data_IF_535375933803
#
_entry.id   IF_535375933803
#
_cell.length_a   1.000
_cell.length_b   1.000
_cell.length_c   1.000
_cell.angle_alpha   90.00
_cell.angle_beta   90.00
_cell.angle_gamma   90.00
#
_symmetry.space_group_name_H-M   'P 1'
#
loop_
_entity.id
_entity.type
_entity.pdbx_description
1 polymer ?
#
# COMPACT_ATOMS: atom_id res chain seq x y z
N UNK A 1 16.04 -23.38 4.68
CA UNK A 1 14.91 -22.63 4.31
C UNK A 1 15.30 -21.08 4.96
N UNK A 2 16.51 -20.58 5.46
CA UNK A 2 16.91 -19.73 6.04
C UNK A 2 17.42 -18.30 4.43
N UNK A 3 17.90 -19.51 3.21
CA UNK A 3 18.00 -18.77 2.54
C UNK A 3 16.64 -18.31 1.58
N UNK A 4 15.41 -18.98 1.62
CA UNK A 4 14.04 -18.43 1.54
C UNK A 4 13.67 -17.46 2.07
N UNK A 5 14.02 -17.47 3.25
CA UNK A 5 14.04 -16.15 3.83
C UNK A 5 14.55 -14.72 3.67
N UNK A 6 15.76 -15.26 3.48
CA UNK A 6 16.34 -13.72 2.88
C UNK A 6 15.98 -13.39 1.14
N UNK A 7 15.08 -14.49 0.21
CA UNK A 7 14.63 -14.08 -0.64
C UNK A 7 13.27 -13.34 -0.34
N UNK A 8 12.53 -13.87 0.49
CA UNK A 8 11.66 -13.52 0.77
C UNK A 8 11.64 -11.58 1.26
N UNK A 9 12.56 -11.80 2.45
CA UNK A 9 12.94 -10.49 2.50
C UNK A 9 13.45 -9.63 1.37
N UNK A 10 14.20 -9.73 0.52
CA UNK A 10 14.93 -9.14 -0.66
C UNK A 10 14.10 -8.70 -1.18
N UNK A 11 13.24 -10.00 -1.98
CA UNK A 11 12.56 -9.98 -3.36
C UNK A 11 11.36 -10.15 -3.13
N UNK A 12 10.69 -10.44 -2.05
CA UNK A 12 9.23 -10.65 -2.25
C UNK A 12 8.57 -9.64 -1.62
N UNK A 13 8.68 -9.02 -0.34
CA UNK A 13 8.19 -7.89 0.44
C UNK A 13 8.64 -6.64 -0.88
N UNK A 14 7.87 -5.84 -0.63
CA UNK A 14 7.76 -4.40 -1.17
C UNK A 14 9.46 -3.54 -0.38
N UNK A 15 10.29 -3.67 -1.24
CA UNK A 15 11.65 -3.10 -0.62
C UNK A 15 11.28 -1.69 -0.45
N UNK A 16 11.69 -1.75 0.85
CA UNK A 16 12.37 -0.39 1.98
C UNK A 16 13.22 0.75 1.13
N UNK A 17 12.88 1.62 0.46
CA UNK A 17 13.46 2.82 -0.59
C UNK A 17 14.30 3.57 0.78
N UNK A 18 15.41 2.99 0.41
CA UNK A 18 16.79 4.02 0.91
C UNK A 18 16.55 5.27 -0.18
N UNK A 19 16.12 6.29 0.26
CA UNK A 19 16.37 7.68 -0.64
C UNK A 19 17.59 8.09 -0.27
N UNK A 20 18.70 7.87 -0.46
CA UNK A 20 19.86 8.01 -0.31
C UNK A 20 19.91 9.68 -0.76
N UNK A 21 20.56 10.34 -0.22
CA UNK A 21 21.05 11.88 0.02
C UNK A 21 20.61 12.55 -1.63
N UNK A 22 18.99 13.37 -1.26
CA UNK A 22 18.76 14.47 -1.88
C UNK A 22 18.01 14.34 -2.75
N UNK A 23 16.66 15.19 -3.09
CA UNK A 23 15.77 16.17 -3.70
C UNK A 23 15.37 15.39 -5.66
N UNK A 24 15.67 14.32 -5.58
CA UNK A 24 15.02 14.04 -6.95
C UNK A 24 14.10 13.21 -6.84
N UNK A 25 12.99 14.13 -7.26
CA UNK A 25 11.37 13.31 -7.56
C UNK A 25 11.82 11.93 -8.49
N UNK A 26 13.20 12.05 -9.46
CA UNK A 26 13.20 11.44 -10.38
C UNK A 26 13.49 9.64 -9.85
N UNK A 27 13.74 9.58 -8.27
CA UNK A 27 13.69 8.22 -7.85
C UNK A 27 12.44 7.87 -7.20
N UNK A 28 11.74 8.96 -7.46
CA UNK A 28 9.77 8.38 -7.34
C UNK A 28 8.89 7.36 -8.78
N UNK A 29 9.52 7.71 -9.73
CA UNK A 29 9.22 7.19 -10.65
C UNK A 29 10.06 5.72 -11.39
N UNK A 30 11.01 5.06 -10.28
CA UNK A 30 11.98 4.16 -10.93
C UNK A 30 11.45 3.50 -9.88
N UNK A 31 10.96 3.76 -8.84
CA UNK A 31 11.21 2.50 -7.27
C UNK A 31 10.73 2.20 -6.51
N UNK A 32 9.10 3.53 -6.77
CA UNK A 32 8.54 3.43 -5.55
C UNK A 32 7.07 2.39 -5.86
N UNK A 33 6.27 1.59 -5.72
CA UNK A 33 5.59 0.93 -5.58
C UNK A 33 4.45 1.80 -5.57
N UNK A 34 3.09 1.78 -6.41
CA UNK A 34 1.76 2.39 -6.10
C UNK A 34 1.96 3.91 -5.13
N UNK A 35 3.00 4.58 -5.48
CA UNK A 35 2.56 5.53 -4.64
C UNK A 35 1.63 6.77 -5.11
N UNK A 36 1.17 6.74 -6.20
CA UNK A 36 0.33 7.55 -6.53
C UNK A 36 -0.99 7.76 -6.43
N UNK A 37 -0.96 5.80 -5.69
CA UNK A 37 -2.53 5.72 -4.91
C UNK A 37 -3.16 6.28 -3.92
N UNK A 38 -2.23 7.19 -3.38
CA UNK A 38 -2.90 8.05 -2.11
C UNK A 38 -3.26 9.32 -2.80
N UNK A 39 -2.35 9.81 -3.57
CA UNK A 39 -3.01 11.31 -4.41
C UNK A 39 -4.55 11.07 -5.13
N UNK A 40 -4.28 9.93 -5.68
CA UNK A 40 -5.81 9.39 -6.18
C UNK A 40 -7.24 9.30 -5.06
N UNK A 41 -6.81 9.63 -4.00
CA UNK A 41 -8.04 9.59 -2.85
C UNK A 41 -8.52 11.11 -2.55
N UNK A 42 -9.94 11.30 -2.24
CA UNK A 42 -10.61 12.53 -1.71
C UNK A 42 -10.28 13.18 -0.70
N UNK A 43 -8.93 12.62 0.08
CA UNK A 43 -8.11 12.82 1.20
C UNK A 43 -7.60 14.22 0.74
N UNK A 44 -6.94 14.31 -0.41
CA UNK A 44 -5.91 15.14 -0.74
C UNK A 44 -6.40 16.53 -2.47
N UNK A 45 -6.34 17.38 -1.61
CA UNK A 45 -6.66 18.43 -2.83
C UNK A 45 -5.47 19.40 -3.48
N UNK A 46 -5.46 19.96 -4.41
CA UNK A 46 -4.60 20.30 -5.30
C UNK A 46 -4.23 21.90 -4.79
N UNK A 47 -3.43 22.49 -4.19
CA UNK A 47 -3.11 24.55 -3.49
C UNK A 47 -2.87 25.03 -5.17
N UNK A 48 -4.21 25.62 -5.09
CA UNK A 48 -3.67 26.40 -6.61
C UNK A 48 -2.78 28.03 -6.51
N UNK A 49 -1.52 27.94 -5.29
CA UNK A 49 -1.01 28.80 -5.36
C UNK A 49 0.51 28.75 -5.98
N UNK A 50 0.21 29.47 -7.02
CA UNK A 50 1.58 29.68 -7.95
C UNK A 50 1.19 28.53 -9.18
N UNK A 51 1.29 29.29 -10.56
CA UNK A 51 1.08 28.81 -11.70
C UNK A 51 2.02 28.25 -12.79
N UNK A 52 3.56 28.46 -11.66
CA UNK A 52 4.86 28.09 -12.80
C UNK A 52 5.36 26.51 -12.48
N UNK A 53 4.92 25.98 -11.25
CA UNK A 53 5.39 24.76 -10.78
C UNK A 53 4.62 23.55 -11.44
N UNK A 54 3.14 23.70 -11.55
CA UNK A 54 2.98 22.36 -11.98
C UNK A 54 3.54 21.94 -13.23
N UNK A 55 3.60 22.44 -14.04
CA UNK A 55 4.14 21.85 -15.30
C UNK A 55 5.70 21.20 -15.10
N UNK A 56 6.40 21.43 -13.62
CA UNK A 56 7.86 21.48 -13.96
C UNK A 56 8.02 20.62 -12.78
N UNK A 57 7.24 21.15 -11.74
CA UNK A 57 7.56 20.50 -10.46
C UNK A 57 7.14 18.87 -10.16
N UNK A 58 6.93 18.17 -8.70
CA UNK A 58 6.37 17.27 -8.52
C UNK A 58 5.01 16.92 -8.54
N UNK A 59 4.32 17.52 -8.73
CA UNK A 59 2.93 17.70 -9.17
C UNK A 59 2.69 17.47 -11.02
N UNK A 60 3.80 17.78 -11.71
CA UNK A 60 3.35 17.31 -12.83
C UNK A 60 3.95 15.88 -12.98
N UNK A 61 4.13 15.18 -12.13
CA UNK A 61 4.55 13.93 -12.19
C UNK A 61 3.67 12.87 -12.04
N UNK A 62 2.57 13.51 -11.06
CA UNK A 62 1.63 12.92 -10.25
C UNK A 62 0.46 13.77 -11.34
N UNK A 63 0.52 14.32 -11.83
CA UNK A 63 -0.71 14.67 -12.22
C UNK A 63 -1.72 13.77 -12.87
N UNK A 64 -1.52 13.35 -13.88
CA UNK A 64 -2.50 12.33 -14.05
C UNK A 64 -2.97 11.51 -13.66
N UNK A 65 -2.62 10.93 -11.72
CA UNK A 65 -3.29 9.86 -11.00
C UNK A 65 -4.27 10.87 -10.40
N UNK A 66 -3.83 11.99 -9.97
CA UNK A 66 -4.49 12.93 -8.98
C UNK A 66 -5.85 13.50 -9.42
N UNK A 67 -5.35 13.85 -11.34
CA UNK A 67 -6.79 14.28 -12.09
C UNK A 67 -7.68 13.25 -12.94
N UNK A 68 -7.01 11.66 -12.62
CA UNK A 68 -7.91 10.83 -13.09
C UNK A 68 -7.67 10.52 -14.63
N UNK A 69 -6.74 11.00 -15.29
CA UNK A 69 -6.28 10.77 -16.68
C UNK A 69 -6.76 9.64 -17.05
N UNK A 70 -6.92 9.49 -18.27
CA UNK A 70 -6.80 8.07 -18.98
C UNK A 70 -5.23 7.90 -19.18
N UNK A 71 -4.49 8.68 -19.39
CA UNK A 71 -2.89 7.99 -19.16
C UNK A 71 -2.05 8.61 -18.31
N UNK A 72 -2.57 8.35 -16.89
CA UNK A 72 -2.45 8.55 -16.08
C UNK A 72 -0.38 8.90 -15.82
N UNK A 73 0.29 8.42 -16.41
CA UNK A 73 1.97 8.70 -16.75
C UNK A 73 2.60 9.83 -17.68
N UNK A 74 1.35 10.66 -18.43
CA UNK A 74 1.74 11.73 -18.77
C UNK A 74 1.23 12.79 -17.85
N UNK A 75 2.27 13.88 -17.90
CA UNK A 75 2.17 15.64 -17.51
C UNK A 75 1.14 16.29 -18.03
N UNK A 76 0.77 17.57 -17.68
CA UNK A 76 0.21 18.29 -18.18
C UNK A 76 0.82 18.76 -19.90
N UNK A 77 2.12 18.85 -20.37
CA UNK A 77 1.92 19.10 -21.67
C UNK A 77 1.86 17.42 -22.74
N UNK A 78 1.95 15.87 -22.35
CA UNK A 78 1.29 15.44 -22.67
C UNK A 78 2.74 14.75 -22.96
N UNK A 79 3.58 14.55 -22.46
CA UNK A 79 5.29 13.63 -22.24
C UNK A 79 5.01 13.25 -21.29
N UNK A 80 5.64 12.08 -21.24
CA UNK A 80 5.97 10.59 -20.34
C UNK A 80 6.70 11.61 -19.27
N UNK A 81 5.93 11.38 -18.04
CA UNK A 81 6.62 12.19 -16.92
C UNK A 81 7.22 10.69 -16.08
N UNK A 82 6.49 9.22 -16.50
CA UNK A 82 6.60 8.32 -16.00
C UNK A 82 6.56 6.74 -16.62
N UNK A 83 7.12 5.82 -16.27
CA UNK A 83 7.13 4.62 -16.87
C UNK A 83 5.52 3.41 -16.89
N UNK A 84 4.74 3.78 -17.35
CA UNK A 84 3.10 3.25 -17.36
C UNK A 84 3.33 2.10 -16.76
N UNK A 85 4.38 1.33 -17.16
CA UNK A 85 4.56 -0.55 -16.69
C UNK A 85 4.97 -1.12 -15.32
N UNK A 86 5.62 0.28 -14.47
CA UNK A 86 6.72 0.46 -13.47
C UNK A 86 6.19 -0.30 -12.48
N UNK A 87 4.65 -0.52 -12.10
CA UNK A 87 4.42 -1.31 -11.08
C UNK A 87 3.52 -2.56 -11.62
N UNK A 88 3.16 -2.74 -12.92
CA UNK A 88 2.79 -4.04 -13.20
C UNK A 88 4.33 -5.20 -13.14
N UNK A 89 5.24 -4.16 -14.03
CA UNK A 89 6.54 -5.13 -13.95
C UNK A 89 6.79 -5.53 -12.41
N UNK A 90 6.65 -4.55 -11.16
CA UNK A 90 7.29 -4.72 -10.19
C UNK A 90 6.01 -5.79 -9.28
N UNK A 91 5.05 -5.33 -9.02
CA UNK A 91 4.33 -6.54 -8.86
C UNK A 91 4.57 -8.50 -9.43
N UNK A 92 4.59 -8.23 -10.81
CA UNK A 92 4.84 -9.57 -11.35
C UNK A 92 6.14 -10.03 -10.90
N UNK A 93 7.28 -9.05 -10.43
CA UNK A 93 8.32 -9.72 -9.97
C UNK A 93 8.43 -10.23 -8.35
N UNK A 94 7.50 -9.52 -7.91
CA UNK A 94 6.88 -9.89 -6.20
C UNK A 94 6.85 -11.52 -6.71
N UNK A 95 5.40 -11.69 -7.53
CA UNK A 95 4.82 -13.17 -7.13
C UNK A 95 5.72 -13.82 -7.77
N UNK A 96 6.82 -13.27 -8.81
CA UNK A 96 8.10 -14.55 -8.80
C UNK A 96 8.56 -15.12 -8.10
N UNK A 97 9.12 -14.00 -7.37
CA UNK A 97 9.29 -14.56 -6.08
C UNK A 97 8.92 -15.28 -5.07
N UNK A 98 7.83 -14.97 -4.77
CA UNK A 98 7.13 -15.54 -4.10
C UNK A 98 6.65 -17.24 -4.47
N UNK A 99 6.44 -17.54 -5.83
CA UNK A 99 6.20 -18.47 -6.67
C UNK A 99 7.26 -19.11 -6.55
N UNK A 100 8.68 -18.80 -6.34
CA UNK A 100 9.86 -19.41 -6.16
C UNK A 100 10.10 -20.10 -4.82
N UNK A 101 9.60 -19.18 -4.15
CA UNK A 101 9.39 -19.64 -2.65
C UNK A 101 8.72 -21.20 -2.21
N UNK A 102 7.40 -20.63 -3.34
CA UNK A 102 6.34 -21.82 -2.43
C UNK A 102 6.73 -22.93 -3.43
N UNK A 103 7.65 -23.31 -4.60
CA UNK A 103 7.89 -24.28 -4.94
C UNK A 103 8.99 -25.12 -4.14
N UNK A 104 10.30 -24.02 -3.74
CA UNK A 104 11.59 -24.72 -3.18
C UNK A 104 11.10 -25.39 -1.58
N UNK A 105 10.11 -24.40 -0.83
CA UNK A 105 9.82 -24.51 0.58
C UNK A 105 9.22 -26.18 0.47
N UNK A 106 8.64 -26.88 -0.22
CA UNK A 106 8.31 -28.09 -0.21
C UNK A 106 9.10 -28.97 0.45
N UNK A 107 10.20 -28.96 -0.31
CA UNK A 107 11.51 -29.47 0.18
C UNK A 107 12.06 -29.31 1.83
N UNK A 108 11.01 -28.83 2.67
CA UNK A 108 11.37 -28.73 4.09
C UNK A 108 9.78 -29.04 4.72
N UNK A 109 8.43 -29.60 3.78
CA UNK A 109 7.84 -30.35 4.29
C UNK A 109 7.49 -31.22 5.66
N UNK A 110 8.96 -32.00 5.35
CA UNK A 110 8.93 -33.33 6.48
C UNK A 110 9.50 -32.52 7.93
N UNK A 111 10.31 -31.36 8.23
CA UNK A 111 10.91 -30.90 9.21
C UNK A 111 9.93 -31.32 10.63
N UNK A 112 10.52 -31.90 11.49
CA UNK A 112 9.79 -31.94 13.12
C UNK A 112 9.83 -31.00 13.94
N UNK A 113 11.09 -30.54 13.83
CA UNK A 113 11.45 -29.86 15.32
C UNK A 113 10.51 -28.71 15.38
N UNK A 114 10.02 -28.11 16.52
CA UNK A 114 8.93 -27.13 16.37
C UNK A 114 9.34 -25.61 16.02
N UNK A 115 10.55 -25.03 16.16
CA UNK A 115 11.22 -23.94 15.42
C UNK A 115 11.19 -23.76 14.39
N UNK A 116 11.76 -25.36 13.27
CA UNK A 116 11.36 -25.25 12.22
C UNK A 116 10.38 -25.21 11.27
N UNK A 117 8.84 -26.26 11.80
CA UNK A 117 7.91 -25.90 11.57
C UNK A 117 7.59 -24.75 11.48
N UNK A 118 7.78 -23.97 12.92
CA UNK A 118 7.04 -22.73 12.95
C UNK A 118 7.75 -21.69 11.58
N UNK A 119 9.11 -21.79 11.10
CA UNK A 119 9.77 -21.03 10.23
C UNK A 119 9.53 -21.59 8.58
N UNK A 120 8.42 -22.87 8.49
CA UNK A 120 8.37 -22.82 7.38
C UNK A 120 7.20 -22.48 7.08
N UNK A 121 6.38 -22.42 8.31
CA UNK A 121 5.13 -22.05 7.73
C UNK A 121 4.91 -20.39 7.47
N UNK A 122 5.92 -20.14 8.62
CA UNK A 122 5.80 -18.14 8.61
C UNK A 122 6.06 -18.32 6.89
N UNK A 123 7.38 -18.69 6.48
CA UNK A 123 7.48 -18.28 5.05
C UNK A 123 6.76 -18.77 3.99
N UNK A 124 5.94 -19.89 4.18
CA UNK A 124 4.97 -20.06 3.45
C UNK A 124 3.87 -19.43 3.77
N UNK A 125 3.62 -18.85 4.72
CA UNK A 125 2.13 -17.80 4.93
C UNK A 125 2.26 -16.73 4.37
N UNK A 126 3.39 -15.74 4.47
CA UNK A 126 3.85 -15.09 4.45
C UNK A 126 4.20 -14.26 2.45
N UNK A 127 4.53 -15.77 2.03
CA UNK A 127 4.82 -16.08 0.39
C UNK A 127 3.06 -16.05 -0.10
N UNK A 128 2.29 -16.37 0.35
CA UNK A 128 0.91 -16.82 -0.04
C UNK A 128 0.32 -15.35 0.13
N UNK A 129 0.33 -14.47 1.32
CA UNK A 129 0.04 -13.04 1.90
C UNK A 129 0.47 -12.36 0.84
N UNK A 130 1.23 -12.08 0.14
CA UNK A 130 2.11 -10.93 -0.69
C UNK A 130 2.02 -11.28 -1.89
N UNK A 131 1.72 -12.47 -2.66
CA UNK A 131 1.26 -12.95 -3.46
C UNK A 131 -0.37 -12.38 -3.50
N UNK A 132 -0.94 -13.19 -2.55
CA UNK A 132 -2.25 -12.98 -2.95
C UNK A 132 -2.94 -11.34 -2.80
N UNK A 133 -1.70 -10.05 -2.17
CA UNK A 133 -2.20 -8.79 -1.95
C UNK A 133 -1.26 -8.18 -3.33
N UNK A 134 -0.16 -9.08 -4.09
CA UNK A 134 -0.10 -8.27 -5.66
C UNK A 134 -0.98 -8.45 -6.66
N UNK A 135 -1.88 -9.77 -6.66
CA UNK A 135 -2.90 -9.98 -7.16
C UNK A 135 -4.18 -9.09 -7.08
N UNK A 136 -4.08 -8.42 -5.85
CA UNK A 136 -4.82 -7.65 -5.41
C UNK A 136 -4.93 -5.93 -5.74
N UNK A 137 -3.58 -5.69 -6.03
CA UNK A 137 -3.30 -4.75 -6.65
C UNK A 137 -3.44 -4.39 -7.92
N UNK A 138 -2.83 -5.68 -8.61
CA UNK A 138 -2.60 -5.81 -10.06
C UNK A 138 -4.45 -5.56 -10.97
N UNK A 139 -5.37 -6.76 -9.99
CA UNK A 139 -6.78 -6.81 -10.50
C UNK A 139 -7.23 -5.32 -10.25
N UNK A 140 -7.48 -4.37 -9.61
CA UNK A 140 -7.98 -3.32 -8.95
C UNK A 140 -7.18 -2.33 -9.92
N UNK A 141 -5.69 -2.29 -10.06
CA UNK A 141 -5.02 -1.10 -11.23
C UNK A 141 -5.44 -1.66 -12.43
N UNK A 142 -5.53 -2.56 -12.95
CA UNK A 142 -5.53 -2.73 -14.35
C UNK A 142 -6.83 -3.89 -14.90
N UNK A 143 -7.62 -4.37 -14.06
CA UNK A 143 -9.10 -4.65 -14.11
C UNK A 143 -10.35 -3.71 -13.93
N UNK A 144 -11.34 -4.01 -14.46
CA UNK A 144 -12.52 -3.53 -14.07
C UNK A 144 -12.94 -3.68 -12.56
N UNK A 145 -13.53 -2.73 -11.67
CA UNK A 145 -14.21 -2.86 -10.95
C UNK A 145 -14.97 -3.86 -10.43
N UNK A 146 -15.21 -4.79 -9.56
CA UNK A 146 -15.74 -5.79 -9.71
C UNK A 146 -17.31 -5.72 -9.68
N UNK A 147 -17.78 -6.73 -10.92
CA UNK A 147 -19.12 -6.36 -10.64
C UNK A 147 -19.99 -8.20 -11.00
N UNK A 148 -20.63 -8.61 -9.50
CA UNK A 148 -20.82 -9.68 -9.63
C UNK A 148 -21.89 -10.30 -11.39
N UNK A 149 -22.56 -9.47 -12.00
CA UNK A 149 -22.59 -9.81 -13.28
C UNK A 149 -22.11 -10.00 -14.00
N UNK A 150 -20.61 -9.38 -13.81
CA UNK A 150 -19.67 -9.56 -15.37
C UNK A 150 -18.28 -9.52 -15.25
N UNK A 151 -18.04 -9.64 -13.54
CA UNK A 151 -16.64 -9.99 -13.28
C UNK A 151 -16.04 -11.22 -14.12
N UNK A 152 -16.85 -11.87 -14.22
CA UNK A 152 -16.61 -13.38 -15.12
C UNK A 152 -16.02 -13.18 -16.51
N UNK A 153 -16.54 -12.25 -16.96
CA UNK A 153 -16.54 -11.55 -18.32
C UNK A 153 -15.28 -10.58 -18.70
N UNK A 154 -15.16 -9.76 -17.54
CA UNK A 154 -14.52 -8.57 -17.98
C UNK A 154 -12.99 -9.08 -17.82
N UNK A 155 -11.82 -8.68 -18.48
CA UNK A 155 -10.56 -9.19 -18.68
C UNK A 155 -10.39 -8.07 -17.49
N UNK A 156 -8.92 -9.03 -16.52
CA UNK A 156 -8.03 -8.39 -15.78
C UNK A 156 -7.23 -8.46 -15.77
N UNK A 157 -6.26 -9.09 -15.33
CA UNK A 157 -4.66 -9.76 -15.77
C UNK A 157 -4.21 -11.09 -15.73
N UNK A 158 -2.78 -11.62 -16.03
CA UNK A 158 -2.87 -12.98 -16.59
C UNK A 158 -2.30 -13.47 -15.05
N UNK A 159 -2.91 -14.94 -14.72
CA UNK A 159 -2.65 -15.82 -13.31
C UNK A 159 -1.05 -16.44 -13.71
N UNK A 160 -0.22 -16.05 -13.03
CA UNK A 160 1.31 -17.14 -13.20
C UNK A 160 1.51 -17.52 -11.89
N UNK A 161 1.37 -19.22 -11.31
CA UNK A 161 1.53 -19.53 -10.22
C UNK A 161 3.20 -20.07 -10.64
N UNK A 162 3.60 -20.07 -11.73
CA UNK A 162 4.85 -21.19 -12.10
C UNK A 162 5.95 -20.55 -11.73
N UNK A 163 6.97 -20.59 -11.32
CA UNK A 163 8.16 -20.23 -11.05
C UNK A 163 8.96 -20.34 -12.61
N UNK A 164 8.71 -21.34 -13.12
CA UNK A 164 9.48 -21.02 -14.58
C UNK A 164 9.23 -19.89 -15.42
N UNK A 165 10.70 -19.62 -16.31
CA UNK A 165 10.47 -18.90 -17.29
C UNK A 165 9.71 -19.82 -18.92
N UNK A 166 8.96 -19.07 -18.72
CA UNK A 166 8.16 -19.74 -20.18
C UNK A 166 8.02 -18.84 -21.60
N UNK A 167 8.53 -19.26 -22.55
CA UNK A 167 8.36 -18.95 -24.35
C UNK A 167 6.63 -18.82 -24.74
N UNK A 168 5.84 -18.01 -23.95
CA UNK A 168 4.23 -18.07 -24.53
C UNK A 168 3.38 -16.90 -23.67
N UNK A 169 2.94 -16.23 -24.73
CA UNK A 169 1.31 -15.32 -24.17
C UNK A 169 0.80 -15.66 -23.64
N UNK A 170 0.71 -15.16 -22.37
CA UNK A 170 -0.43 -14.74 -21.38
C UNK A 170 -1.26 -14.21 -21.31
N UNK A 171 -2.77 -14.95 -21.59
CA UNK A 171 -4.06 -14.68 -21.70
C UNK A 171 -3.98 -13.93 -20.63
N UNK A 172 -5.16 -12.94 -20.81
CA UNK A 172 -5.57 -12.07 -19.43
C UNK A 172 -6.77 -12.70 -18.55
N UNK A 173 -6.60 -12.92 -17.43
CA UNK A 173 -7.57 -13.57 -16.38
C UNK A 173 -9.17 -13.07 -16.62
N UNK A 174 -10.13 -13.24 -15.95
CA UNK A 174 -11.27 -12.56 -15.60
C UNK A 174 -11.07 -11.56 -14.44
N UNK A 175 -11.73 -10.69 -13.78
CA UNK A 175 -11.63 -9.87 -12.94
C UNK A 175 -12.21 -10.94 -11.55
N UNK A 176 -12.97 -11.95 -11.81
CA UNK A 176 -13.57 -13.29 -11.35
C UNK A 176 -12.04 -13.91 -10.62
N UNK A 177 -11.91 -14.74 -11.72
CA UNK A 177 -10.50 -15.38 -11.73
C UNK A 177 -9.48 -15.31 -10.68
N UNK A 178 -9.33 -13.85 -10.81
CA UNK A 178 -8.05 -13.28 -10.34
C UNK A 178 -8.33 -12.60 -8.86
N UNK A 179 -9.80 -12.20 -8.24
CA UNK A 179 -10.32 -12.30 -7.10
C UNK A 179 -10.36 -13.55 -6.34
N UNK A 180 -10.79 -14.70 -6.73
CA UNK A 180 -10.74 -16.31 -6.48
C UNK A 180 -9.31 -16.85 -5.96
N UNK A 181 -8.47 -16.30 -6.67
CA UNK A 181 -7.10 -16.28 -6.79
C UNK A 181 -6.33 -15.46 -5.54
N UNK A 182 -7.05 -14.19 -5.59
CA UNK A 182 -6.32 -13.53 -4.14
C UNK A 182 -7.16 -13.93 -2.86
N UNK A 183 -8.35 -14.50 -2.97
CA UNK A 183 -9.13 -15.26 -1.88
C UNK A 183 -8.03 -16.68 -1.59
N UNK A 184 -8.15 -17.61 -2.52
CA UNK A 184 -7.42 -18.65 -2.45
C UNK A 184 -5.89 -18.57 -1.69
N UNK A 185 -4.86 -17.29 -2.13
CA UNK A 185 -3.42 -17.19 -1.38
C UNK A 185 -3.84 -16.87 -0.02
N UNK A 186 -4.68 -15.72 -0.03
CA UNK A 186 -5.15 -15.24 1.26
C UNK A 186 -5.40 -16.29 2.22
N UNK A 187 -6.25 -17.71 2.25
CA UNK A 187 -6.90 -18.26 3.17
C UNK A 187 -5.85 -19.56 3.33
N UNK A 188 -4.71 -19.68 2.24
CA UNK A 188 -3.40 -20.46 2.46
C UNK A 188 -2.77 -19.46 3.75
N UNK A 189 -2.37 -18.37 3.35
CA UNK A 189 -1.93 -17.18 4.60
C UNK A 189 -1.94 -17.38 5.74
N UNK A 190 -3.49 -17.28 6.16
CA UNK A 190 -4.40 -17.46 6.80
C UNK A 190 -4.26 -18.95 7.96
N UNK A 191 -4.32 -19.80 7.25
CA UNK A 191 -3.97 -21.31 7.86
C UNK A 191 -2.43 -21.27 7.99
N UNK A 192 -1.34 -21.17 7.35
CA UNK A 192 -0.27 -21.25 7.63
C UNK A 192 0.24 -20.11 9.08
N UNK A 193 -0.17 -18.87 8.92
CA UNK A 193 0.15 -17.71 9.73
C UNK A 193 -0.62 -18.23 10.88
N UNK A 194 -1.76 -18.62 11.08
CA UNK A 194 -2.78 -19.41 12.39
C UNK A 194 -1.88 -19.29 13.61
N UNK A 195 -0.77 -19.90 14.29
CA UNK A 195 -0.08 -20.37 14.94
C UNK A 195 0.98 -19.98 14.74
N UNK A 196 1.46 -18.98 14.46
CA UNK A 196 3.26 -18.38 14.02
C UNK A 196 2.85 -17.10 14.77
N UNK A 197 4.12 -16.82 15.69
CA UNK A 197 4.34 -15.87 16.22
C UNK A 197 4.69 -14.63 15.52
N UNK A 198 4.22 -13.27 15.49
CA UNK A 198 4.54 -12.28 14.55
C UNK A 198 6.00 -11.87 14.74
N UNK A 199 6.86 -11.60 13.76
CA UNK A 199 8.07 -11.34 14.22
C UNK A 199 8.42 -9.97 13.97
N UNK A 200 7.48 -9.34 13.48
CA UNK A 200 7.64 -7.63 13.70
C UNK A 200 6.08 -6.86 12.88
N UNK A 201 6.06 -5.35 12.44
CA UNK A 201 4.97 -4.86 12.01
C UNK A 201 5.54 -5.27 10.38
N UNK A 202 6.59 -5.25 9.84
CA UNK A 202 7.38 -5.56 8.63
C UNK A 202 7.10 -7.03 8.17
N UNK A 203 6.39 -7.68 9.06
CA UNK A 203 6.36 -9.16 8.11
C UNK A 203 4.67 -9.51 8.70
N UNK A 204 3.91 -9.88 7.63
CA UNK A 204 2.84 -10.31 7.29
C UNK A 204 2.79 -11.47 8.86
N UNK A 205 1.43 -11.03 9.50
CA UNK A 205 0.75 -12.20 10.20
C UNK A 205 -0.67 -12.33 9.94
N UNK A 206 -1.11 -13.27 10.98
CA UNK A 206 -2.42 -14.31 10.68
C UNK A 206 -3.64 -12.93 10.69
N UNK A 207 -3.39 -12.17 11.28
CA UNK A 207 -4.39 -10.68 11.49
C UNK A 207 -3.81 -9.52 10.19
N UNK A 208 -2.69 -9.46 9.61
CA UNK A 208 -2.60 -9.05 8.30
C UNK A 208 -3.47 -9.50 7.62
N UNK A 209 -3.64 -11.30 7.30
CA UNK A 209 -4.41 -11.74 6.08
C UNK A 209 -5.33 -11.63 6.07
N UNK A 210 -6.19 -11.61 7.42
CA UNK A 210 -7.48 -11.68 7.90
C UNK A 210 -7.97 -10.21 7.18
N UNK A 211 -7.45 -9.19 7.43
CA UNK A 211 -7.46 -7.90 7.16
C UNK A 211 -7.45 -7.21 5.57
N UNK A 212 -6.89 -8.49 5.20
CA UNK A 212 -6.93 -8.73 3.52
C UNK A 212 -8.03 -9.29 2.86
N UNK A 213 -8.15 -10.64 3.85
CA UNK A 213 -9.40 -10.91 3.25
C UNK A 213 -10.73 -10.14 3.55
N UNK A 214 -10.60 -9.42 4.34
CA UNK A 214 -12.18 -8.72 4.88
C UNK A 214 -12.18 -7.81 3.49
N UNK A 215 -10.99 -6.76 3.03
CA UNK A 215 -10.84 -6.02 1.74
C UNK A 215 -11.04 -7.07 1.07
N UNK A 216 -10.77 -8.04 0.30
CA UNK A 216 -10.99 -8.59 -0.88
C UNK A 216 -12.42 -8.89 -0.92
N UNK A 217 -13.50 -9.73 0.10
CA UNK A 217 -14.64 -9.97 0.42
C UNK A 217 -15.51 -8.51 0.22
N UNK A 218 -15.19 -7.86 0.52
CA UNK A 218 -15.70 -5.84 0.49
C UNK A 218 -15.60 -6.00 -1.30
N UNK A 219 -14.56 -5.87 -1.89
CA UNK A 219 -14.30 -5.35 -3.12
C UNK A 219 -15.30 -6.19 -4.06
N UNK A 220 -15.44 -7.40 -3.17
CA UNK A 220 -16.03 -8.64 -4.36
C UNK A 220 -17.98 -8.36 -3.98
N UNK A 221 -18.18 -7.18 -3.11
CA UNK A 221 -19.43 -7.16 -2.84
C UNK A 221 -20.23 -8.22 -1.89
N UNK A 222 -18.67 -9.22 -1.02
CA UNK A 222 -19.53 -9.81 -0.25
C UNK A 222 -19.19 -10.05 1.20
N UNK A 223 -20.38 -9.52 1.45
CA UNK A 223 -20.62 -8.34 2.70
C UNK A 223 -20.47 -9.47 3.94
N UNK A 224 -21.13 -10.69 3.46
CA UNK A 224 -21.05 -11.35 5.15
C UNK A 224 -19.74 -11.39 5.18
N UNK A 225 -18.81 -12.31 4.06
CA UNK A 225 -17.29 -12.64 4.62
C UNK A 225 -16.39 -11.49 4.99
N UNK A 226 -16.68 -10.39 4.21
CA UNK A 226 -16.28 -9.30 4.36
C UNK A 226 -16.17 -8.79 5.78
N UNK A 227 -17.64 -8.98 6.93
CA UNK A 227 -17.67 -8.37 8.00
C UNK A 227 -17.14 -10.14 8.97
N UNK A 228 -17.19 -11.28 8.64
CA UNK A 228 -16.94 -12.31 9.44
C UNK A 228 -15.58 -11.92 9.32
N UNK A 229 -14.69 -11.66 8.53
CA UNK A 229 -13.34 -11.67 8.49
C UNK A 229 -12.56 -10.13 9.26
N UNK A 230 -13.46 -8.97 9.15
CA UNK A 230 -13.67 -7.78 9.78
C UNK A 230 -13.92 -7.79 11.57
N UNK A 231 -14.50 -8.67 12.09
CA UNK A 231 -15.01 -9.01 13.12
C UNK A 231 -13.30 -10.04 13.52
N UNK A 232 -12.84 -11.27 13.02
CA UNK A 232 -11.76 -11.81 13.20
C UNK A 232 -10.61 -10.45 13.64
N UNK A 233 -10.48 -9.93 12.81
CA UNK A 233 -9.20 -8.74 12.97
C UNK A 233 -9.59 -7.89 14.16
N UNK A 234 -10.78 -7.49 14.47
CA UNK A 234 -11.13 -6.57 15.84
C UNK A 234 -11.57 -7.37 17.48
N UNK A 235 -11.34 -8.55 17.02
CA UNK A 235 -11.37 -9.43 18.26
C UNK A 235 -10.11 -9.69 18.40
N UNK A 236 -8.91 -10.22 17.69
CA UNK A 236 -7.91 -10.97 17.35
C UNK A 236 -6.57 -10.09 17.40
N UNK A 237 -6.66 -8.83 16.80
CA UNK A 237 -6.16 -7.55 16.12
C UNK A 237 -5.73 -6.48 17.27
N UNK A 238 -4.61 -5.19 17.00
CA UNK A 238 -4.50 -4.46 17.86
C UNK A 238 -5.52 -3.87 18.18
N UNK A 239 -5.61 -2.88 19.52
CA UNK A 239 -6.52 -2.16 19.80
C UNK A 239 -5.99 -0.99 19.57
N UNK A 240 -6.99 0.05 18.77
CA UNK A 240 -7.63 1.40 18.55
C UNK A 240 -6.22 2.15 19.47
N UNK A 241 -5.43 3.28 18.38
CA UNK A 241 -4.58 4.65 19.56
C UNK A 241 -5.90 4.86 20.88
N UNK A 242 -5.84 4.90 21.46
CA UNK A 242 -6.66 6.34 22.45
C UNK A 242 -5.51 7.71 22.09
N UNK A 243 -6.27 8.56 21.47
CA UNK A 243 -5.75 10.23 21.33
C UNK A 243 -5.62 11.11 22.12
N UNK A 244 -6.56 10.38 22.90
CA UNK A 244 -6.57 11.42 24.52
C UNK A 244 -5.24 11.57 24.92
N UNK A 245 -4.78 12.38 25.05
CA UNK A 245 -3.63 12.45 25.60
C UNK A 245 -2.42 12.26 24.32
N UNK A 246 -2.44 11.75 23.66
CA UNK A 246 -1.33 11.35 22.68
C UNK A 246 -0.38 12.45 22.48
N UNK A 247 0.83 12.39 22.65
CA UNK A 247 1.54 13.73 22.82
C UNK A 247 3.03 12.91 21.48
N UNK A 248 2.98 11.88 21.11
CA UNK A 248 3.73 12.26 19.38
C UNK A 248 3.70 12.55 19.17
N UNK A 249 4.45 13.28 18.50
CA UNK A 249 5.04 14.39 17.04
C UNK A 249 4.48 13.88 15.68
N UNK A 250 4.12 12.08 15.38
CA UNK A 250 4.01 11.13 14.20
C UNK A 250 2.80 10.76 15.08
N UNK A 251 1.64 10.09 14.20
CA UNK A 251 0.64 9.41 14.31
C UNK A 251 1.05 8.14 13.29
N UNK A 252 1.99 8.04 12.28
CA UNK A 252 2.22 6.45 11.97
C UNK A 252 3.86 6.15 12.31
N UNK A 253 4.23 5.32 13.03
CA UNK A 253 5.34 5.07 13.23
C UNK A 253 5.15 3.47 13.54
N UNK A 254 6.29 2.69 13.80
CA UNK A 254 6.38 0.92 13.64
C UNK A 254 5.90 0.80 15.51
N UNK A 255 6.30 1.63 16.09
CA UNK A 255 5.20 1.36 17.53
C UNK A 255 3.38 1.81 17.79
N UNK A 256 3.11 2.13 17.14
CA UNK A 256 2.01 2.42 17.13
C UNK A 256 1.02 1.19 17.30
N UNK A 257 0.05 1.23 18.11
CA UNK A 257 -0.54 0.00 18.32
C UNK A 257 -1.33 -0.56 17.77
N UNK A 258 -1.90 0.41 17.36
CA UNK A 258 -3.38 -0.07 16.16
C UNK A 258 -2.37 -0.65 14.60
N UNK A 259 -1.01 -0.32 14.63
CA UNK A 259 -0.70 -0.55 13.42
C UNK A 259 -0.17 -2.35 13.03
N UNK A 260 -1.11 -2.98 12.51
CA UNK A 260 -1.41 -4.68 11.67
C UNK A 260 -0.09 -4.62 11.11
N UNK A 261 0.08 -4.16 10.02
CA UNK A 261 1.49 -4.33 9.32
C UNK A 261 1.68 -3.41 8.00
N UNK A 262 2.82 -3.23 8.07
CA UNK A 262 3.65 -2.00 6.89
C UNK A 262 4.40 -2.29 6.25
N UNK A 263 4.46 -2.50 4.70
CA UNK A 263 5.45 -2.23 4.12
C UNK A 263 7.00 -1.21 4.23
N UNK A 264 6.65 -0.61 5.28
CA UNK A 264 7.69 0.71 5.18
C UNK A 264 7.95 1.75 4.02
N UNK A 265 7.93 3.00 4.21
CA UNK A 265 8.63 3.47 2.88
C UNK A 265 9.03 4.94 3.39
N UNK A 266 10.17 5.60 2.63
CA UNK A 266 10.87 6.61 3.28
C UNK A 266 10.12 7.97 2.13
N UNK A 267 9.89 6.82 1.37
CA UNK A 267 9.71 8.47 -0.33
C UNK A 267 8.45 8.88 0.24
N UNK A 268 7.05 7.94 0.30
CA UNK A 268 6.13 8.21 0.12
C UNK A 268 5.33 9.52 1.41
N UNK A 269 6.23 9.23 2.76
CA UNK A 269 5.93 10.77 3.12
C UNK A 269 6.42 11.81 2.54
N UNK A 270 7.60 12.16 1.82
CA UNK A 270 8.02 13.10 1.28
C UNK A 270 7.50 13.40 0.02
N UNK A 271 6.50 12.23 -0.36
CA UNK A 271 6.25 12.82 -1.76
C UNK A 271 4.51 13.22 -1.42
N UNK A 272 3.82 12.99 -0.20
CA UNK A 272 2.66 13.62 0.12
C UNK A 272 2.59 14.67 0.92
N UNK A 273 3.59 14.83 2.02
CA UNK A 273 4.11 15.73 3.36
C UNK A 273 4.92 17.08 3.20
N UNK A 274 5.24 17.01 1.87
CA UNK A 274 6.15 18.09 1.33
C UNK A 274 6.62 18.41 2.54
N UNK A 275 7.34 18.99 3.43
CA UNK A 275 8.50 19.51 4.03
C UNK A 275 8.06 20.36 5.36
N UNK A 276 6.40 20.05 5.95
CA UNK A 276 6.40 20.28 7.01
C UNK A 276 7.22 20.00 8.38
N UNK A 277 9.05 20.07 8.15
CA UNK A 277 9.87 19.59 9.35
C UNK A 277 10.21 20.75 10.64
N UNK A 278 9.87 21.98 10.27
CA UNK A 278 9.19 23.01 11.40
C UNK A 278 8.36 23.80 11.20
N UNK A 279 7.83 24.92 11.81
CA UNK A 279 6.84 25.95 11.29
C UNK A 279 7.56 26.98 10.47
N UNK A 280 8.64 26.62 10.52
CA UNK A 280 9.92 27.81 9.96
C UNK A 280 10.18 27.50 8.84
N UNK A 281 10.10 25.98 8.63
CA UNK A 281 10.57 25.70 6.88
C UNK A 281 9.11 24.98 6.18
N UNK A 282 8.21 25.45 6.90
CA UNK A 282 7.04 25.16 6.53
C UNK A 282 6.33 26.58 5.84
N UNK A 283 7.42 28.17 6.18
CA UNK A 283 7.01 29.40 5.49
C UNK A 283 8.14 29.30 4.08
N UNK A 284 9.08 28.59 4.13
CA UNK A 284 9.76 28.91 3.44
C UNK A 284 9.68 27.95 1.79
N UNK A 285 9.26 26.49 2.36
CA UNK A 285 9.18 25.47 1.23
C UNK A 285 7.27 25.20 0.82
N UNK A 286 6.34 25.80 1.73
CA UNK A 286 5.22 26.20 1.45
C UNK A 286 4.81 26.69 -0.04
N UNK A 287 5.56 27.71 -0.22
CA UNK A 287 5.35 28.25 -1.76
C UNK A 287 5.38 27.11 -2.63
N UNK A 288 5.79 26.11 -2.91
CA UNK A 288 6.03 24.42 -3.40
C UNK A 288 5.04 23.30 -3.22
N UNK A 289 4.75 23.46 -2.21
CA UNK A 289 3.52 22.67 -1.98
C UNK A 289 2.03 22.49 -2.74
N UNK A 290 1.87 21.04 -3.17
CA UNK A 290 0.78 21.29 -4.49
C UNK A 290 -0.31 20.49 -3.64
N UNK A 291 0.01 19.66 -2.66
CA UNK A 291 -0.92 18.82 -2.18
C UNK A 291 -1.34 19.74 -0.84
N UNK A 292 -2.41 19.63 -0.04
CA UNK A 292 -3.36 19.98 1.23
C UNK A 292 -4.27 18.67 1.27
N UNK A 293 -4.82 18.54 2.70
CA UNK A 293 -5.69 18.33 2.57
C UNK A 293 -7.27 18.76 2.25
N UNK A 294 -8.21 18.32 1.29
CA UNK A 294 -9.28 18.76 0.90
C UNK A 294 -10.19 18.86 2.04
N UNK A 295 -11.06 19.80 1.17
CA UNK A 295 -12.35 20.95 2.10
C UNK A 295 -13.21 19.67 2.49
N UNK A 296 -13.38 18.69 2.14
CA UNK A 296 -14.29 17.63 2.09
C UNK A 296 -14.01 17.11 3.51
N UNK A 297 -12.71 16.43 3.55
CA UNK A 297 -12.53 15.80 4.31
C UNK A 297 -11.91 16.74 5.70
N UNK A 298 -11.47 18.17 5.62
CA UNK A 298 -12.00 19.09 6.80
C UNK A 298 -13.09 19.11 6.97
N UNK A 299 -14.11 19.50 6.47
CA UNK A 299 -15.60 19.87 6.59
C UNK A 299 -16.37 18.47 7.23
N UNK A 300 -15.60 17.21 7.01
CA UNK A 300 -16.08 16.24 7.27
C UNK A 300 -15.58 15.35 9.01
N UNK A 301 -14.76 16.45 9.50
CA UNK A 301 -14.28 16.32 10.64
C UNK A 301 -15.11 17.08 11.69
N UNK A 302 -16.07 18.24 10.84
CA UNK A 302 -16.90 18.70 11.47
C UNK A 302 -16.37 19.84 12.83
N UNK A 303 -15.42 20.87 12.10
CA UNK A 303 -14.37 21.60 13.14
C UNK A 303 -14.90 22.37 13.66
N UNK A 304 -16.33 22.81 14.00
CA UNK A 304 -17.00 24.01 14.71
C UNK A 304 -18.37 23.16 15.99
N UNK A 305 -18.33 21.87 15.10
CA UNK A 305 -19.17 21.03 16.35
C UNK A 305 -19.00 19.96 16.98
N UNK A 306 -17.84 19.35 16.38
CA UNK A 306 -16.93 18.51 17.05
C UNK A 306 -15.44 18.64 17.67
N UNK A 307 -15.25 17.93 18.38
CA UNK A 307 -14.03 18.46 19.12
C UNK A 307 -12.93 16.54 18.59
N UNK A 308 -12.79 16.69 17.27
CA UNK A 308 -12.62 15.38 16.79
C UNK A 308 -10.82 15.66 16.57
N UNK A 309 -10.21 14.68 17.78
CA UNK A 309 -8.79 14.40 18.27
C UNK A 309 -8.25 14.67 17.00
N UNK A 310 -8.66 13.88 15.79
CA UNK A 310 -7.79 13.55 14.56
C UNK A 310 -7.49 14.63 13.88
N UNK A 311 -8.32 15.68 13.98
CA UNK A 311 -8.09 16.74 12.96
C UNK A 311 -6.78 17.37 13.93
N UNK A 312 -6.69 17.63 15.22
CA UNK A 312 -5.38 17.87 15.61
C UNK A 312 -4.37 17.20 15.53
N UNK A 313 -4.38 15.71 15.58
CA UNK A 313 -3.37 14.98 15.11
C UNK A 313 -2.52 14.78 13.48
N UNK A 314 -3.71 14.60 13.24
CA UNK A 314 -3.52 14.43 11.65
C UNK A 314 -3.22 16.19 10.44
N UNK A 315 -4.04 17.02 11.14
CA UNK A 315 -3.84 17.78 10.66
C UNK A 315 -2.49 19.04 10.86
N UNK A 316 -1.92 19.96 10.24
CA UNK A 316 -1.62 21.30 10.77
C UNK A 316 -1.77 22.64 9.67
N UNK A 317 -2.57 23.11 10.72
CA UNK A 317 -2.68 24.67 10.27
C UNK A 317 -1.74 25.68 10.31
N UNK A 318 -1.83 26.32 8.80
CA UNK A 318 -0.26 27.00 8.61
C UNK A 318 -1.07 28.19 8.14
N UNK A 319 -0.67 30.00 8.42
CA UNK A 319 -0.91 30.88 8.25
C UNK A 319 -1.05 31.06 6.96
N UNK A 320 -2.82 31.52 6.32
CA UNK A 320 -2.55 31.62 4.94
C UNK A 320 -2.20 30.89 3.93
N UNK A 321 -1.52 29.29 4.14
CA UNK A 321 -1.59 28.57 3.29
C UNK A 321 -2.20 27.06 3.30
N UNK A 322 -3.35 27.08 3.81
CA UNK A 322 -4.30 25.96 4.14
C UNK A 322 -3.52 25.13 5.32
N UNK A 323 -4.49 23.73 5.00
CA UNK A 323 -4.69 22.28 6.25
C UNK A 323 -3.58 21.45 5.16
N UNK A 324 -2.50 21.30 5.85
CA UNK A 324 -1.46 20.31 5.31
C UNK A 324 -1.64 19.11 6.34
N UNK A 325 -1.38 17.94 5.73
CA UNK A 325 -1.73 16.56 6.26
C UNK A 325 -0.65 15.87 6.42
N UNK A 326 -0.47 15.59 8.16
CA UNK A 326 0.43 15.41 8.81
C UNK A 326 0.53 14.01 9.29
N UNK A 327 -0.55 13.35 9.07
CA UNK A 327 -0.47 11.67 9.68
C UNK A 327 0.73 10.83 9.25
N UNK A 328 1.15 11.60 8.17
CA UNK A 328 2.20 10.49 7.87
C UNK A 328 3.71 11.43 7.58
N UNK A 329 3.57 12.43 8.51
CA UNK A 329 4.49 13.03 8.87
C UNK A 329 5.88 12.45 9.62
N UNK A 330 7.17 12.17 9.25
CA UNK A 330 7.98 11.64 9.66
C UNK A 330 8.86 10.99 8.42
N UNK A 331 10.50 10.86 8.71
CA UNK A 331 11.17 10.74 8.42
C UNK A 331 10.86 8.94 7.55
N UNK A 332 10.12 8.25 8.35
CA UNK A 332 9.83 6.79 8.53
C UNK A 332 8.32 6.41 8.65
N UNK A 333 7.76 5.52 7.37
CA UNK A 333 7.28 4.37 7.83
C UNK A 333 5.53 5.06 7.33
N UNK A 334 5.38 4.70 5.98
CA UNK A 334 3.68 4.06 5.81
C UNK A 334 3.86 2.20 5.44
#
# INVERSE_FOLDING_TARGET
>A
YDDLDEILLGNAYFERFYVSNGWQFSGIAGENYLPCLHVMSDELAQQTRGSSWVAEGACGTIYGYHTWQYRVYENLEGKTAWDDAADFRHLYSHINACNIILEEIKAYEDVTEEEDVQNVNRIKGESYFLRGSCYFFLVNLYGRPYAKATAGNDPAVPIKLSNSVEDKYYQRNSVSEVYERVVADLLEAEKYLKNVSKKSVWRADVVAARLMLSRAYLYMCDYENAAKYAKLVTEEGPRLTDLNGYSNSQFLYPGLSELIFSTGSTSLPGALSFYATSETSINTYVSNQDMRISDELYLAYKPEEAKDLRLEHFVVSSDGLGLLYKKMHGRTFV
#
